data_IF_282197697355
#
_entry.id   IF_282197697355
#
_cell.length_a   1.000
_cell.length_b   1.000
_cell.length_c   1.000
_cell.angle_alpha   90.00
_cell.angle_beta   90.00
_cell.angle_gamma   90.00
#
_symmetry.space_group_name_H-M   'P 1'
#
loop_
_entity.id
_entity.type
_entity.pdbx_description
1 polymer ?
#
# COMPACT_ATOMS: atom_id res chain seq x y z
N UNK A 1 7.62 11.98 -12.22
CA UNK A 1 8.22 10.60 -13.52
C UNK A 1 7.92 10.87 -15.02
N UNK A 2 6.42 10.33 -14.95
CA UNK A 2 6.19 10.74 -16.33
C UNK A 2 6.16 12.01 -17.26
N UNK A 3 5.73 12.98 -16.63
CA UNK A 3 6.61 13.79 -17.28
C UNK A 3 8.20 14.39 -17.47
N UNK A 4 8.47 13.87 -16.82
CA UNK A 4 10.09 14.02 -17.41
C UNK A 4 10.16 12.63 -18.40
N UNK A 5 9.93 11.33 -18.11
CA UNK A 5 9.96 10.45 -19.43
C UNK A 5 9.40 10.94 -20.74
N UNK A 6 8.17 11.64 -20.69
CA UNK A 6 7.51 12.31 -22.11
C UNK A 6 9.02 13.43 -22.62
N UNK A 7 8.88 14.38 -22.04
CA UNK A 7 9.96 15.27 -22.14
C UNK A 7 11.34 14.91 -22.77
N UNK A 8 11.94 14.12 -22.04
CA UNK A 8 13.82 13.50 -21.87
C UNK A 8 13.48 12.73 -23.23
N UNK A 9 12.70 12.24 -23.89
CA UNK A 9 12.16 10.98 -24.69
C UNK A 9 11.56 12.09 -25.94
N UNK A 10 11.05 13.06 -25.89
CA UNK A 10 10.67 13.78 -27.25
C UNK A 10 9.33 12.65 -27.89
N UNK A 11 8.34 12.49 -26.45
CA UNK A 11 7.35 11.54 -26.73
C UNK A 11 6.22 12.10 -27.47
N UNK A 12 6.01 13.85 -27.04
CA UNK A 12 5.41 14.17 -27.86
C UNK A 12 4.61 14.31 -28.94
N UNK A 13 5.80 13.88 -30.24
CA UNK A 13 5.85 13.78 -31.11
C UNK A 13 5.14 12.64 -31.76
N UNK A 14 5.98 11.51 -31.32
CA UNK A 14 4.99 10.45 -31.25
C UNK A 14 3.40 10.07 -30.84
N UNK A 15 3.36 10.90 -29.81
CA UNK A 15 1.95 11.04 -29.34
C UNK A 15 1.16 11.66 -30.25
N UNK A 16 1.36 12.57 -30.93
CA UNK A 16 0.46 13.24 -31.48
C UNK A 16 0.64 12.17 -33.16
N UNK A 17 1.53 11.92 -33.51
CA UNK A 17 1.65 11.67 -35.07
C UNK A 17 0.37 9.88 -34.59
N UNK A 18 0.88 9.21 -33.61
CA UNK A 18 -0.59 8.15 -32.99
C UNK A 18 -2.39 8.68 -32.70
N UNK A 19 -2.23 10.16 -32.97
CA UNK A 19 -3.31 11.02 -32.69
C UNK A 19 -3.61 11.39 -31.53
N UNK A 20 -3.40 11.85 -30.23
CA UNK A 20 -3.16 11.93 -29.11
C UNK A 20 -3.20 13.79 -29.20
N UNK A 21 -4.27 14.56 -28.50
CA UNK A 21 -4.23 15.57 -28.82
C UNK A 21 -3.78 16.19 -27.74
N UNK A 22 -2.49 17.07 -27.20
CA UNK A 22 -1.73 17.75 -26.94
C UNK A 22 -2.08 19.08 -26.30
N UNK A 23 -2.60 19.85 -24.96
CA UNK A 23 -1.91 19.03 -23.64
C UNK A 23 -3.00 18.46 -23.34
N UNK A 24 -4.33 17.99 -23.53
CA UNK A 24 -5.61 17.08 -22.75
C UNK A 24 -5.29 16.25 -22.18
N UNK A 25 -4.58 15.19 -23.36
CA UNK A 25 -3.99 14.04 -23.36
C UNK A 25 -3.47 13.28 -21.94
N UNK A 26 -1.95 14.33 -22.16
CA UNK A 26 -1.52 14.33 -20.76
C UNK A 26 -2.20 14.38 -19.77
N UNK A 27 -2.63 15.68 -19.54
CA UNK A 27 -3.11 16.04 -18.26
C UNK A 27 -4.49 14.63 -18.04
N UNK A 28 -4.90 13.98 -19.09
CA UNK A 28 -5.87 13.13 -18.81
C UNK A 28 -5.22 12.12 -18.24
N UNK A 29 -3.83 12.03 -19.00
CA UNK A 29 -2.88 10.37 -18.35
C UNK A 29 -2.72 10.86 -16.75
N UNK A 30 -2.48 11.92 -16.06
CA UNK A 30 -1.94 12.38 -14.73
C UNK A 30 -2.91 12.08 -14.25
N UNK A 31 -4.51 12.47 -14.82
CA UNK A 31 -5.55 12.12 -14.13
C UNK A 31 -6.05 10.72 -13.59
N UNK A 32 -5.63 9.83 -14.79
CA UNK A 32 -5.93 8.92 -14.19
C UNK A 32 -5.22 8.04 -13.36
N UNK A 33 -4.25 8.70 -13.62
CA UNK A 33 -3.46 8.13 -12.18
C UNK A 33 -3.05 8.45 -10.91
N UNK A 34 -3.51 9.63 -10.79
CA UNK A 34 -4.01 10.59 -9.46
C UNK A 34 -5.02 10.13 -9.09
N UNK A 35 -6.15 9.42 -9.88
CA UNK A 35 -7.47 9.41 -10.05
C UNK A 35 -8.26 9.79 -9.14
N UNK A 36 -9.90 10.42 -9.36
CA UNK A 36 -11.14 11.13 -9.37
C UNK A 36 -11.15 11.18 -7.82
N UNK A 37 -10.30 12.34 -7.43
CA UNK A 37 -10.56 12.33 -5.93
C UNK A 37 -12.32 12.40 -5.01
N UNK A 38 -12.97 13.44 -5.69
CA UNK A 38 -14.65 13.59 -5.99
C UNK A 38 -15.20 12.95 -6.85
N UNK A 39 -16.14 12.44 -6.54
CA UNK A 39 -16.95 12.02 -7.73
C UNK A 39 -18.17 13.26 -7.49
N UNK A 40 -18.60 13.60 -6.30
CA UNK A 40 -19.58 14.44 -6.08
C UNK A 40 -19.18 16.28 -5.94
N UNK A 41 -17.73 16.44 -6.57
CA UNK A 41 -17.82 17.89 -6.57
C UNK A 41 -18.97 18.39 -7.28
N UNK A 42 -19.12 19.80 -7.01
CA UNK A 42 -20.54 20.36 -6.96
C UNK A 42 -20.01 20.65 -8.70
N UNK A 43 -19.29 20.77 -9.60
CA UNK A 43 -18.98 20.87 -10.64
C UNK A 43 -18.14 19.92 -10.89
N UNK A 44 -17.76 19.04 -12.21
CA UNK A 44 -17.29 18.00 -13.20
C UNK A 44 -16.06 18.68 -12.86
N UNK A 45 -14.81 18.08 -12.19
CA UNK A 45 -13.66 18.93 -11.91
C UNK A 45 -12.75 18.71 -13.31
N UNK A 46 -13.01 17.71 -14.03
CA UNK A 46 -12.00 17.65 -14.87
C UNK A 46 -12.45 18.25 -16.20
N UNK A 47 -10.94 19.23 -16.82
CA UNK A 47 -11.62 19.83 -18.23
C UNK A 47 -10.87 18.32 -19.37
N UNK A 48 -10.24 17.71 -18.88
CA UNK A 48 -9.53 17.10 -19.99
C UNK A 48 -10.35 15.83 -20.54
N UNK A 49 -11.35 15.43 -19.85
CA UNK A 49 -12.41 14.51 -20.49
C UNK A 49 -14.15 14.88 -19.73
N UNK A 50 -15.01 14.98 -21.01
CA UNK A 50 -16.05 15.47 -20.14
C UNK A 50 -16.97 14.39 -19.30
N UNK A 51 -18.28 15.19 -18.58
CA UNK A 51 -18.85 13.76 -17.67
C UNK A 51 -19.17 12.74 -18.23
N UNK A 52 -19.45 12.61 -19.35
CA UNK A 52 -20.13 10.85 -19.91
C UNK A 52 -18.82 10.30 -20.50
N UNK A 53 -17.72 10.41 -19.98
CA UNK A 53 -16.28 9.28 -20.09
C UNK A 53 -16.05 9.52 -18.61
N UNK A 54 -16.73 9.58 -17.42
CA UNK A 54 -16.20 9.68 -16.38
C UNK A 54 -16.11 8.28 -15.40
N UNK A 55 -16.63 7.14 -16.66
CA UNK A 55 -15.92 5.72 -15.61
C UNK A 55 -14.67 5.32 -16.45
N UNK A 56 -13.67 6.28 -17.20
CA UNK A 56 -12.56 6.13 -17.66
C UNK A 56 -11.37 6.42 -16.44
N UNK A 57 -11.96 7.23 -15.68
CA UNK A 57 -11.59 7.46 -14.15
C UNK A 57 -11.23 6.12 -13.44
N UNK A 58 -12.31 5.03 -13.37
CA UNK A 58 -12.63 3.91 -12.90
C UNK A 58 -11.36 2.61 -13.13
N UNK A 59 -10.88 2.94 -14.03
CA UNK A 59 -10.08 1.77 -14.69
C UNK A 59 -8.87 1.90 -13.71
N UNK A 60 -8.20 2.46 -14.15
CA UNK A 60 -6.65 2.70 -13.62
C UNK A 60 -6.57 2.94 -12.40
N UNK A 61 -6.80 3.93 -11.42
CA UNK A 61 -6.69 4.56 -10.21
C UNK A 61 -8.26 4.32 -9.36
N UNK A 62 -8.92 3.47 -9.21
CA UNK A 62 -10.52 3.47 -8.80
C UNK A 62 -10.64 4.27 -7.13
N UNK A 63 -10.36 5.70 -7.03
CA UNK A 63 -10.95 6.14 -5.71
C UNK A 63 -12.20 5.90 -5.00
N UNK A 64 -13.27 5.76 -6.09
CA UNK A 64 -14.80 5.63 -5.40
C UNK A 64 -14.92 4.20 -4.95
N UNK A 65 -14.04 2.96 -4.89
CA UNK A 65 -14.32 1.78 -4.25
C UNK A 65 -13.19 0.94 -4.01
N UNK A 66 -12.15 1.20 -4.85
CA UNK A 66 -10.90 0.62 -5.13
C UNK A 66 -10.69 -1.08 -6.15
N UNK A 67 -11.86 -0.56 -7.12
CA UNK A 67 -11.59 -1.84 -8.14
C UNK A 67 -11.42 -1.37 -9.21
N UNK A 68 -10.04 -2.08 -9.63
CA UNK A 68 -9.40 -0.93 -10.49
C UNK A 68 -8.54 -2.45 -11.03
N UNK A 69 -7.55 -2.07 -12.29
CA UNK A 69 -6.58 -2.81 -13.16
C UNK A 69 -5.35 -3.06 -12.41
N UNK A 70 -4.94 -2.36 -11.96
CA UNK A 70 -3.72 -2.68 -10.91
C UNK A 70 -3.93 -3.64 -9.90
N UNK A 71 -4.95 -3.60 -9.38
CA UNK A 71 -5.43 -4.72 -8.38
C UNK A 71 -5.26 -6.62 -9.36
N UNK A 72 -6.26 -6.49 -10.56
CA UNK A 72 -6.05 -7.40 -10.63
C UNK A 72 -4.67 -7.87 -11.46
N UNK A 73 -3.89 -7.06 -11.78
CA UNK A 73 -3.03 -7.77 -12.29
C UNK A 73 -1.87 -8.23 -10.99
N UNK A 74 -1.86 -7.25 -9.94
CA UNK A 74 -0.75 -7.59 -9.03
C UNK A 74 -1.24 -9.26 -7.80
N UNK A 75 -2.47 -9.24 -8.32
CA UNK A 75 -3.18 -10.20 -7.30
C UNK A 75 -3.15 -11.65 -8.25
N UNK A 76 -2.47 -11.37 -9.44
CA UNK A 76 -2.50 -12.50 -10.54
C UNK A 76 -1.15 -12.95 -10.48
N UNK A 77 0.06 -11.39 -10.38
CA UNK A 77 1.12 -11.28 -10.30
C UNK A 77 2.27 -12.06 -9.17
N UNK A 78 1.49 -11.88 -8.29
CA UNK A 78 1.69 -11.61 -6.50
C UNK A 78 1.62 -13.19 -6.33
N UNK A 79 0.38 -13.61 -6.37
CA UNK A 79 0.42 -15.08 -5.94
C UNK A 79 1.06 -15.79 -6.81
N UNK A 80 1.23 -15.68 -7.93
CA UNK A 80 2.32 -16.60 -8.72
C UNK A 80 3.74 -16.69 -8.62
N UNK A 81 3.67 -15.82 -7.95
CA UNK A 81 5.40 -15.42 -7.43
C UNK A 81 5.43 -15.90 -5.68
N UNK A 82 4.43 -15.34 -5.01
CA UNK A 82 4.60 -15.91 -3.40
C UNK A 82 3.91 -17.30 -3.54
N UNK A 83 3.31 -18.48 -4.57
CA UNK A 83 2.79 -19.86 -3.80
C UNK A 83 1.65 -20.00 -4.00
N UNK A 84 0.87 -18.66 -3.83
CA UNK A 84 -0.56 -18.60 -2.99
C UNK A 84 -1.47 -18.64 -4.38
N UNK A 85 -2.76 -19.21 -4.11
CA UNK A 85 -3.80 -19.20 -5.18
C UNK A 85 -4.56 -17.81 -5.50
N UNK A 86 -4.68 -17.41 -6.24
CA UNK A 86 -5.31 -16.55 -7.01
C UNK A 86 -6.99 -16.66 -7.03
N UNK A 87 -7.59 -16.24 -5.90
CA UNK A 87 -9.35 -16.57 -6.02
C UNK A 87 -9.76 -15.80 -7.13
N UNK A 88 -9.39 -14.61 -7.93
CA UNK A 88 -10.15 -13.22 -8.15
C UNK A 88 -9.74 -13.79 -9.90
N UNK A 89 -10.79 -13.93 -10.59
CA UNK A 89 -11.38 -14.13 -11.94
C UNK A 89 -11.56 -12.41 -12.57
N UNK A 90 -10.74 -11.80 -12.77
CA UNK A 90 -10.72 -10.41 -13.78
C UNK A 90 -11.14 -10.76 -15.11
N UNK A 91 -11.06 -11.47 -15.72
CA UNK A 91 -11.47 -12.09 -17.17
C UNK A 91 -13.16 -11.92 -16.68
N UNK A 92 -13.93 -12.67 -16.22
CA UNK A 92 -14.95 -12.79 -15.77
C UNK A 92 -16.15 -11.29 -15.44
N UNK A 93 -14.87 -10.66 -14.32
CA UNK A 93 -15.26 -9.36 -14.58
C UNK A 93 -15.92 -8.04 -15.44
N UNK A 94 -14.57 -8.11 -16.55
CA UNK A 94 -14.36 -7.55 -17.50
C UNK A 94 -15.67 -7.73 -18.34
N UNK A 95 -15.73 -9.12 -18.58
CA UNK A 95 -17.07 -9.62 -19.43
C UNK A 95 -18.26 -9.26 -18.81
N UNK A 96 -18.34 -9.15 -17.64
CA UNK A 96 -19.69 -8.87 -16.84
C UNK A 96 -20.04 -7.33 -16.20
N UNK A 97 -19.16 -6.48 -17.25
CA UNK A 97 -19.10 -4.91 -16.76
C UNK A 97 -19.86 -4.53 -17.60
N UNK A 98 -20.45 -3.50 -17.20
CA UNK A 98 -21.18 -2.66 -18.15
C UNK A 98 -20.83 -0.96 -17.67
N UNK A 99 -21.38 0.04 -18.72
CA UNK A 99 -21.27 1.46 -18.32
C UNK A 99 -22.95 1.58 -17.94
N UNK A 100 -23.47 2.26 -16.75
CA UNK A 100 -24.84 2.96 -16.78
C UNK A 100 -24.29 4.39 -16.15
N UNK A 101 -25.63 4.88 -16.37
CA UNK A 101 -25.62 6.47 -15.99
C UNK A 101 -26.23 6.27 -14.49
N UNK A 102 -25.71 7.09 -13.39
CA UNK A 102 -26.02 7.63 -11.99
C UNK A 102 -25.95 9.35 -11.69
N UNK A 103 -26.51 9.55 -11.54
CA UNK A 103 -26.87 11.00 -11.22
C UNK A 103 -26.07 11.76 -12.15
N UNK A 104 -26.29 11.84 -13.75
CA UNK A 104 -25.92 12.40 -14.96
C UNK A 104 -24.20 12.09 -15.04
N UNK A 105 -23.40 11.43 -14.03
CA UNK A 105 -22.35 10.37 -14.42
C UNK A 105 -22.88 9.26 -15.12
N UNK A 106 -21.33 8.77 -16.10
CA UNK A 106 -21.29 7.63 -16.34
C UNK A 106 -20.65 6.56 -15.48
N UNK A 107 -20.48 5.68 -14.71
CA UNK A 107 -19.62 4.60 -13.86
C UNK A 107 -19.92 3.46 -14.32
N UNK A 108 -18.86 2.41 -14.04
CA UNK A 108 -18.39 0.90 -14.39
C UNK A 108 -18.97 0.13 -13.26
N UNK A 109 -20.30 -0.61 -13.83
CA UNK A 109 -20.83 -1.16 -13.35
C UNK A 109 -21.26 -3.03 -13.54
N UNK A 110 -21.20 -3.33 -12.20
CA UNK A 110 -20.48 -4.73 -12.19
C UNK A 110 -22.12 -5.65 -12.60
N UNK A 111 -22.37 -6.99 -12.72
CA UNK A 111 -23.21 -7.83 -12.91
C UNK A 111 -23.57 -7.99 -11.67
N UNK A 112 -25.46 -7.81 -10.71
CA UNK A 112 -25.45 -8.17 -9.60
C UNK A 112 -25.14 -9.55 -9.29
N UNK A 113 -25.03 -11.16 -10.14
CA UNK A 113 -24.37 -11.71 -9.28
C UNK A 113 -22.89 -11.79 -8.93
N UNK A 114 -22.10 -10.84 -9.36
CA UNK A 114 -21.18 -10.79 -8.97
C UNK A 114 -20.54 -10.26 -7.45
N UNK A 115 -21.33 -10.02 -6.78
CA UNK A 115 -21.18 -9.12 -5.65
C UNK A 115 -20.36 -10.16 -4.51
N UNK A 116 -20.53 -11.61 -4.46
CA UNK A 116 -19.87 -12.12 -3.91
C UNK A 116 -18.10 -12.01 -4.25
N UNK A 117 -18.35 -12.34 -5.79
CA UNK A 117 -16.87 -12.47 -6.17
C UNK A 117 -16.07 -11.20 -5.49
N UNK A 118 -16.95 -10.11 -5.81
CA UNK A 118 -16.04 -8.44 -4.92
C UNK A 118 -15.83 -8.90 -3.94
N UNK A 119 -16.32 -9.62 -3.01
CA UNK A 119 -16.16 -9.64 -1.42
C UNK A 119 -14.63 -10.70 -1.23
N UNK A 120 -15.02 -11.60 -2.31
CA UNK A 120 -13.66 -12.96 -2.55
C UNK A 120 -12.85 -11.46 -3.02
N UNK A 121 -12.52 -10.73 -3.90
CA UNK A 121 -11.67 -10.01 -3.93
C UNK A 121 -10.74 -9.17 -3.28
N UNK A 122 -11.81 -8.88 -2.18
CA UNK A 122 -10.84 -7.82 -1.07
C UNK A 122 -10.61 -8.71 -0.01
N UNK A 123 -11.20 -9.85 0.30
CA UNK A 123 -10.77 -11.18 1.25
C UNK A 123 -9.28 -11.65 0.36
N UNK A 124 -8.95 -11.60 -0.68
CA UNK A 124 -7.97 -12.28 -1.14
C UNK A 124 -6.74 -11.05 -0.51
N UNK A 125 -7.04 -9.35 -1.41
CA UNK A 125 -6.56 -8.35 -0.46
C UNK A 125 -5.87 -8.78 0.22
N UNK A 126 -6.69 -8.88 1.23
CA UNK A 126 -6.40 -9.09 3.53
C UNK A 126 -5.32 -10.27 3.17
N UNK A 127 -5.56 -11.13 2.47
CA UNK A 127 -4.69 -12.38 2.59
C UNK A 127 -3.31 -11.96 2.14
N UNK A 128 -2.97 -11.49 0.79
CA UNK A 128 -1.93 -11.18 0.70
C UNK A 128 -1.33 -10.21 1.77
N UNK A 129 -1.73 -9.40 2.12
CA UNK A 129 -1.27 -8.36 2.83
C UNK A 129 -0.92 -8.81 4.38
N UNK A 130 -1.80 -9.47 4.56
CA UNK A 130 -1.21 -10.39 5.50
C UNK A 130 -0.04 -11.50 5.44
N UNK A 131 -0.23 -12.01 5.13
CA UNK A 131 1.24 -13.36 4.69
C UNK A 131 1.99 -12.94 4.28
N UNK A 132 2.13 -12.31 3.03
CA UNK A 132 3.29 -11.28 2.15
C UNK A 132 3.61 -9.66 2.32
N UNK A 133 2.69 -9.25 2.05
CA UNK A 133 3.22 -7.81 2.02
C UNK A 133 3.27 -7.38 3.86
N UNK A 134 2.82 -7.71 4.85
CA UNK A 134 2.89 -7.08 6.06
C UNK A 134 3.19 -8.07 7.03
N UNK A 135 3.78 -8.95 6.24
CA UNK A 135 4.63 -10.34 6.84
C UNK A 135 5.31 -9.59 8.09
N UNK A 136 5.71 -9.76 9.50
CA UNK A 136 6.32 -9.65 10.52
C UNK A 136 7.90 -9.29 10.24
N UNK A 137 8.22 -10.48 9.74
CA UNK A 137 9.71 -10.33 9.34
C UNK A 137 10.18 -9.21 8.03
N UNK A 138 9.21 -9.12 6.87
CA UNK A 138 9.25 -7.79 6.40
C UNK A 138 9.27 -6.82 6.71
N UNK A 139 8.48 -6.64 7.63
CA UNK A 139 8.31 -5.05 8.09
C UNK A 139 9.46 -4.84 8.94
N UNK A 140 10.25 -5.80 9.94
CA UNK A 140 11.52 -5.92 10.39
C UNK A 140 12.25 -5.58 9.29
N UNK A 141 12.71 -6.08 7.98
CA UNK A 141 13.60 -5.45 7.33
C UNK A 141 13.70 -4.46 6.81
N UNK A 142 12.54 -3.88 6.43
CA UNK A 142 12.10 -2.95 5.52
C UNK A 142 12.59 -1.48 6.96
N UNK A 143 12.12 -1.59 7.86
CA UNK A 143 12.56 -0.96 9.11
C UNK A 143 14.45 -0.85 8.95
N UNK A 144 14.95 -2.00 8.57
CA UNK A 144 16.30 -2.10 9.15
C UNK A 144 17.10 -1.38 7.63
N UNK A 145 16.25 -1.42 6.57
CA UNK A 145 16.67 -0.86 5.07
C UNK A 145 16.81 0.50 5.24
N UNK A 146 15.31 0.84 5.89
CA UNK A 146 14.89 2.67 6.05
C UNK A 146 16.11 2.92 6.97
N UNK A 147 16.75 2.19 7.73
CA UNK A 147 17.58 2.74 9.18
C UNK A 147 18.81 2.81 8.40
N UNK A 148 19.46 1.82 7.73
CA UNK A 148 20.16 2.13 6.74
C UNK A 148 20.50 3.13 5.80
N UNK A 149 19.23 3.36 4.93
CA UNK A 149 19.73 4.43 4.18
C UNK A 149 19.17 5.74 5.33
N UNK A 150 18.84 6.17 6.28
CA UNK A 150 19.25 7.29 7.02
C UNK A 150 20.64 7.35 7.22
N UNK A 151 21.09 6.69 7.64
CA UNK A 151 22.57 6.71 8.25
C UNK A 151 23.12 6.83 6.74
N UNK A 152 22.98 6.42 5.64
CA UNK A 152 24.00 6.59 4.34
C UNK A 152 23.28 7.63 3.43
N UNK A 153 22.47 8.48 3.86
CA UNK A 153 21.78 9.93 3.32
C UNK A 153 22.71 10.91 3.00
N UNK A 154 23.44 11.51 3.82
CA UNK A 154 24.08 12.10 3.74
C UNK A 154 25.62 11.96 2.73
N UNK A 155 26.10 10.42 2.87
CA UNK A 155 27.21 10.49 2.06
C UNK A 155 26.74 9.51 0.79
N UNK A 156 25.60 9.46 0.55
CA UNK A 156 25.31 8.89 -0.99
C UNK A 156 25.30 9.44 -1.94
N UNK A 157 25.73 10.42 -3.35
CA UNK A 157 25.77 10.95 -3.90
C UNK A 157 24.85 10.84 -5.37
N UNK A 158 24.11 11.60 -5.65
CA UNK A 158 23.40 11.00 -7.02
C UNK A 158 23.30 12.69 -7.54
N UNK A 159 24.14 12.10 -9.04
CA UNK A 159 24.17 13.01 -9.87
C UNK A 159 22.98 13.34 -10.45
N UNK A 160 21.79 14.59 -10.63
CA UNK A 160 20.89 15.00 -11.56
C UNK A 160 20.95 15.77 -12.34
N UNK A 161 20.36 16.90 -12.67
CA UNK A 161 20.13 17.95 -13.48
C UNK A 161 21.01 18.86 -13.41
N UNK A 162 21.79 19.46 -14.73
CA UNK A 162 22.96 20.09 -14.66
C UNK A 162 24.21 19.39 -13.71
N UNK A 163 24.21 18.68 -13.63
CA UNK A 163 25.68 18.17 -12.92
C UNK A 163 25.20 18.13 -11.16
N UNK A 164 24.12 18.55 -10.69
CA UNK A 164 23.79 18.98 -9.47
C UNK A 164 24.29 17.23 -8.74
N UNK A 165 24.32 17.65 -7.48
CA UNK A 165 24.64 16.34 -6.53
C UNK A 165 23.34 16.02 -5.88
N UNK A 166 22.86 15.21 -5.03
CA UNK A 166 21.20 14.80 -4.46
C UNK A 166 22.11 13.72 -3.63
N UNK A 167 21.12 13.85 -2.73
CA UNK A 167 21.07 12.68 -1.67
C UNK A 167 19.98 11.87 -1.80
N UNK A 168 20.27 10.72 -1.05
CA UNK A 168 19.01 9.91 -1.33
C UNK A 168 17.74 10.48 -1.00
N UNK A 169 17.86 11.42 0.02
CA UNK A 169 16.47 11.69 0.65
C UNK A 169 15.89 13.18 -0.21
N UNK A 170 16.62 13.68 -1.11
CA UNK A 170 16.86 14.70 -1.80
C UNK A 170 16.33 14.21 -3.79
N UNK A 171 16.77 13.60 -3.95
CA UNK A 171 16.25 12.73 -5.15
C UNK A 171 15.49 13.14 -6.05
N UNK A 172 13.99 12.53 -4.96
CA UNK A 172 12.95 12.98 -4.89
C UNK A 172 12.74 14.56 -6.41
N UNK A 173 13.41 15.16 -5.59
CA UNK A 173 13.11 16.98 -6.36
C UNK A 173 14.00 16.97 -7.55
N UNK A 174 14.24 16.13 -7.95
CA UNK A 174 14.99 16.16 -9.33
C UNK A 174 14.85 14.64 -9.79
N UNK A 175 14.30 14.47 -11.29
CA UNK A 175 13.66 13.30 -11.89
C UNK A 175 14.90 12.55 -12.82
N UNK A 176 16.31 13.65 -13.00
CA UNK A 176 16.91 12.94 -13.41
C UNK A 176 18.15 11.90 -12.39
N UNK A 177 18.00 12.62 -10.78
CA UNK A 177 18.43 11.73 -10.22
C UNK A 177 17.26 10.70 -9.39
N UNK A 178 16.29 10.97 -9.46
CA UNK A 178 15.53 9.92 -9.44
C UNK A 178 15.51 8.70 -9.97
N UNK A 179 15.39 8.77 -11.51
CA UNK A 179 15.71 8.19 -12.58
C UNK A 179 16.80 6.76 -11.96
N UNK A 180 18.02 7.62 -11.06
CA UNK A 180 19.24 6.65 -10.93
C UNK A 180 18.97 5.87 -9.63
N UNK A 181 17.75 6.60 -8.59
CA UNK A 181 17.96 5.79 -7.40
C UNK A 181 17.00 4.67 -7.75
N UNK A 182 17.74 3.50 -7.26
CA UNK A 182 17.16 2.18 -7.21
C UNK A 182 17.75 1.11 -5.88
N UNK A 183 17.00 0.01 -6.33
CA UNK A 183 17.29 -0.84 -5.47
C UNK A 183 18.90 -0.97 -5.10
N UNK A 184 19.89 -0.58 -6.45
CA UNK A 184 21.05 -0.70 -6.68
C UNK A 184 22.23 0.20 -5.28
N UNK A 185 21.05 1.39 -4.96
CA UNK A 185 21.96 1.22 -3.55
C UNK A 185 21.76 1.08 -2.53
N UNK A 186 21.40 -0.17 -2.22
CA UNK A 186 21.50 -1.30 -1.06
C UNK A 186 22.94 -1.79 -1.47
N UNK A 187 23.36 -2.25 -2.70
CA UNK A 187 24.88 -3.19 -3.34
C UNK A 187 25.91 -1.79 -2.73
N UNK A 188 25.76 -0.96 -3.12
CA UNK A 188 26.76 0.58 -3.77
C UNK A 188 26.87 0.91 -2.00
N UNK A 189 26.06 0.55 -0.55
CA UNK A 189 26.51 0.73 1.01
C UNK A 189 27.05 -0.63 1.20
N UNK A 190 26.40 -1.85 1.04
CA UNK A 190 27.03 -2.77 1.23
C UNK A 190 28.39 -2.95 0.54
N UNK A 191 28.83 -2.85 -0.47
CA UNK A 191 30.29 -2.82 -0.95
C UNK A 191 30.99 -1.74 -1.12
N UNK A 192 30.50 -0.51 0.05
CA UNK A 192 31.36 0.22 0.09
C UNK A 192 32.28 -0.50 1.41
N UNK A 193 33.87 0.52 0.75
CA UNK A 193 35.01 1.09 1.96
C UNK A 193 34.92 2.25 2.44
N UNK A 194 34.09 3.32 2.37
CA UNK A 194 34.11 4.73 2.71
C UNK A 194 33.62 4.27 3.98
N UNK A 195 34.71 4.52 5.86
CA UNK A 195 34.36 4.58 6.87
C UNK A 195 32.57 5.57 7.00
N UNK A 196 32.41 6.32 6.20
CA UNK A 196 31.16 7.03 6.56
C UNK A 196 30.08 6.30 6.50
N UNK A 197 30.35 5.11 5.50
CA UNK A 197 28.58 4.04 5.37
C UNK A 197 28.39 3.42 6.34
N UNK A 198 29.84 3.04 7.26
CA UNK A 198 30.32 2.20 7.98
C UNK A 198 28.99 1.52 9.16
N UNK A 199 28.00 2.41 9.50
CA UNK A 199 27.11 2.02 10.30
C UNK A 199 25.90 1.87 9.58
N UNK A 200 25.53 2.57 8.05
CA UNK A 200 24.08 1.62 7.46
C UNK A 200 25.00 0.42 6.88
N UNK A 201 26.00 0.28 6.39
CA UNK A 201 26.54 -1.67 6.29
C UNK A 201 26.60 -2.12 6.74
N UNK A 202 26.75 -2.15 8.34
CA UNK A 202 26.77 -2.83 9.20
C UNK A 202 25.30 -3.69 9.70
N UNK A 203 24.36 -2.56 9.58
CA UNK A 203 22.73 -2.79 9.39
C UNK A 203 22.40 -3.70 8.38
N UNK A 204 22.86 -3.68 7.13
CA UNK A 204 22.81 -4.02 5.75
C UNK A 204 23.35 -5.74 5.85
N UNK A 205 24.50 -5.86 6.77
CA UNK A 205 25.34 -7.07 6.79
C UNK A 205 24.42 -7.95 7.65
N UNK A 206 23.71 -7.37 9.02
CA UNK A 206 22.67 -8.14 10.08
C UNK A 206 21.63 -8.38 9.06
N UNK A 207 20.77 -7.70 7.91
CA UNK A 207 20.17 -8.85 6.85
C UNK A 207 20.36 -9.79 6.28
N UNK A 208 21.84 -9.79 5.27
CA UNK A 208 22.31 -10.71 4.85
C UNK A 208 22.34 -12.36 5.76
N UNK A 209 23.00 -11.78 6.91
CA UNK A 209 23.26 -12.67 7.32
C UNK A 209 22.27 -13.20 8.36
N UNK A 210 21.52 -12.95 8.48
CA UNK A 210 19.87 -12.98 9.19
C UNK A 210 20.08 -12.55 10.74
N UNK A 211 20.32 -11.80 10.97
CA UNK A 211 20.74 -11.63 12.29
C UNK A 211 19.69 -10.36 12.66
N UNK A 212 18.54 -10.25 12.36
CA UNK A 212 17.70 -8.99 11.85
C UNK A 212 17.02 -9.04 13.70
N UNK A 213 16.63 -7.43 13.94
CA UNK A 213 15.79 -7.25 14.85
C UNK A 213 14.65 -8.55 15.18
N UNK A 214 14.47 -8.58 16.51
CA UNK A 214 13.53 -9.82 17.04
C UNK A 214 12.64 -9.19 17.71
N UNK A 215 11.19 -10.34 17.05
CA UNK A 215 9.95 -9.73 17.35
C UNK A 215 10.24 -9.94 18.97
N UNK A 216 9.18 -8.70 19.64
CA UNK A 216 8.72 -9.48 20.93
C UNK A 216 7.76 -9.72 21.17
N UNK A 217 6.65 -9.35 20.12
CA UNK A 217 5.21 -9.49 20.53
C UNK A 217 4.02 -8.59 19.16
N UNK A 218 2.75 -8.76 19.62
CA UNK A 218 1.97 -8.23 18.77
C UNK A 218 0.12 -8.02 19.83
N UNK A 219 0.56 -6.43 19.71
CA UNK A 219 -0.64 -5.67 20.50
C UNK A 219 -1.69 -5.99 19.45
N UNK A 220 -3.20 -6.31 19.66
CA UNK A 220 -4.43 -5.91 18.97
C UNK A 220 -5.37 -5.48 19.74
N UNK A 221 -5.08 -3.77 19.65
CA UNK A 221 -6.40 -3.14 20.49
C UNK A 221 -7.60 -3.50 19.90
N UNK A 222 -8.50 -3.20 20.73
CA UNK A 222 -9.97 -3.33 20.53
C UNK A 222 -10.43 -2.52 19.58
N UNK A 223 -10.63 -1.07 19.95
CA UNK A 223 -11.37 -0.14 19.24
C UNK A 223 -9.47 0.37 18.19
N UNK A 224 -9.74 0.84 17.06
CA UNK A 224 -8.68 1.12 16.72
C UNK A 224 -8.02 2.65 17.32
N UNK A 225 -7.14 2.43 17.47
CA UNK A 225 -6.40 3.66 17.85
C UNK A 225 -6.46 4.98 17.49
N UNK A 226 -6.42 6.19 17.94
CA UNK A 226 -6.44 7.59 16.97
C UNK A 226 -4.73 7.63 16.83
N UNK A 227 -4.14 8.19 15.83
CA UNK A 227 -2.67 8.47 15.41
C UNK A 227 -2.28 8.96 17.03
N UNK A 228 -3.03 9.89 17.76
CA UNK A 228 -2.35 10.27 18.91
C UNK A 228 -2.15 9.11 19.67
N UNK A 229 -2.67 8.39 20.28
CA UNK A 229 -2.59 6.60 21.02
C UNK A 229 -1.40 6.20 20.62
N UNK A 230 -1.29 6.21 19.12
CA UNK A 230 -0.49 5.26 18.39
C UNK A 230 0.92 6.04 18.94
N UNK A 231 1.21 7.62 18.74
CA UNK A 231 2.03 8.06 18.89
C UNK A 231 3.08 7.91 20.43
N UNK A 232 1.92 8.15 21.35
CA UNK A 232 1.92 7.90 22.73
C UNK A 232 2.35 7.02 23.20
N UNK A 233 2.12 5.69 22.64
CA UNK A 233 2.56 4.33 22.81
C UNK A 233 4.26 3.76 22.05
N UNK A 234 3.97 4.78 21.25
CA UNK A 234 5.13 4.52 20.22
C UNK A 234 6.61 5.26 21.34
N UNK A 235 6.14 6.44 21.83
CA UNK A 235 7.44 7.04 22.55
C UNK A 235 7.48 6.35 23.60
N UNK A 236 6.47 5.86 24.20
CA UNK A 236 6.76 5.21 25.57
C UNK A 236 7.80 4.17 25.56
N UNK A 237 7.14 3.37 24.58
CA UNK A 237 7.95 2.06 24.16
C UNK A 237 9.23 2.32 23.35
N UNK A 238 9.35 3.72 22.84
CA UNK A 238 11.12 3.77 22.03
C UNK A 238 11.72 3.97 23.41
N UNK A 239 11.13 4.45 24.62
CA UNK A 239 11.81 5.06 25.52
C UNK A 239 12.36 3.48 26.53
N UNK A 240 11.95 2.40 26.18
CA UNK A 240 12.30 1.47 26.33
C UNK A 240 12.83 0.71 25.83
N UNK A 241 13.50 1.07 24.94
CA UNK A 241 14.32 0.88 23.71
C UNK A 241 13.75 -0.23 22.10
N UNK A 242 12.86 0.21 22.76
CA UNK A 242 11.32 -1.12 21.70
C UNK A 242 11.61 -0.58 20.18
N UNK A 243 11.25 -0.89 19.14
CA UNK A 243 11.29 -0.69 18.10
C UNK A 243 9.46 -1.36 17.76
N UNK A 244 8.63 -0.01 17.21
CA UNK A 244 7.53 0.02 17.40
C UNK A 244 6.54 -0.08 15.72
N UNK A 245 6.21 -1.18 15.28
CA UNK A 245 5.96 -0.97 13.73
C UNK A 245 4.47 -1.47 13.98
N UNK A 246 3.56 0.26 13.42
CA UNK A 246 1.74 0.05 13.06
C UNK A 246 1.73 -0.54 11.98
N UNK A 247 0.69 -1.54 11.86
CA UNK A 247 0.10 -2.00 10.50
C UNK A 247 -1.15 -2.16 10.33
N UNK A 248 -1.59 -1.67 9.12
CA UNK A 248 -3.39 -1.43 9.37
C UNK A 248 -3.89 -2.26 8.33
N UNK A 249 -4.66 -3.42 8.37
CA UNK A 249 -5.27 -4.08 7.04
C UNK A 249 -6.87 -3.36 7.05
N UNK A 250 -7.04 -3.48 5.75
CA UNK A 250 -8.47 -2.80 5.70
C UNK A 250 -8.89 -3.56 4.04
N UNK A 251 -10.02 -3.37 3.77
CA UNK A 251 -10.76 -3.56 2.56
C UNK A 251 -10.39 -2.43 1.15
N UNK A 252 -9.39 -1.43 1.44
CA UNK A 252 -8.68 -0.09 0.87
C UNK A 252 -9.27 0.92 0.95
N UNK A 253 -10.49 0.75 1.90
CA UNK A 253 -11.24 2.70 2.17
C UNK A 253 -11.48 2.24 3.64
N UNK A 254 -10.24 2.49 4.49
CA UNK A 254 -10.20 2.33 5.67
C UNK A 254 -11.42 1.11 6.58
N UNK A 255 -12.08 1.98 7.60
CA UNK A 255 -13.18 1.64 7.85
C UNK A 255 -14.77 1.11 7.21
N UNK A 256 -14.40 1.20 6.10
CA UNK A 256 -15.55 1.84 5.19
C UNK A 256 -15.58 0.39 4.41
N UNK A 257 -16.88 -0.48 4.09
CA UNK A 257 -17.13 -1.40 2.91
C UNK A 257 -17.31 -0.56 1.45
N UNK A 258 -15.77 -1.09 0.71
CA UNK A 258 -15.81 -0.32 -0.45
C UNK A 258 -17.12 -1.31 -1.32
N UNK A 259 -17.79 -1.77 -0.62
CA UNK A 259 -19.12 -2.73 -1.98
C UNK A 259 -20.24 -1.91 -2.04
N UNK A 260 -20.53 -0.98 -0.56
CA UNK A 260 -21.31 -0.13 -0.72
C UNK A 260 -20.98 0.89 -1.96
N UNK A 261 -20.01 1.22 -2.11
CA UNK A 261 -19.77 2.48 -3.65
C UNK A 261 -20.18 1.79 -4.54
N UNK A 262 -20.00 0.07 -5.03
CA UNK A 262 -20.00 0.03 -6.66
C UNK A 262 -21.27 -0.04 -6.47
N UNK A 263 -21.28 0.15 -8.38
CA UNK A 263 -22.97 0.13 -8.74
C UNK A 263 -23.05 -1.26 -9.23
N UNK A 264 -24.59 -1.70 -9.63
CA UNK A 264 -24.77 -3.16 -10.02
C UNK A 264 -25.79 -2.72 -11.45
N UNK A 265 -25.75 -3.75 -11.91
CA UNK A 265 -26.83 -3.95 -13.02
C UNK A 265 -27.48 -5.50 -13.05
N UNK A 266 -28.64 -5.52 -13.43
CA UNK A 266 -29.46 -6.91 -13.38
C UNK A 266 -29.59 -7.52 -14.89
N UNK A 267 -29.95 -8.79 -15.11
CA UNK A 267 -29.97 -9.38 -16.80
C UNK A 267 -31.30 -8.60 -16.96
N UNK A 268 -32.03 -8.44 -16.32
CA UNK A 268 -33.53 -7.68 -16.90
C UNK A 268 -33.73 -5.84 -17.17
N UNK A 269 -32.76 -5.73 -16.20
CA UNK A 269 -32.32 -3.80 -16.47
C UNK A 269 -30.62 -3.84 -16.29
N UNK A 270 -30.46 -4.44 -17.75
CA UNK A 270 -28.63 -3.95 -17.99
C UNK A 270 -28.18 -2.13 -17.65
N UNK A 271 -29.13 -1.21 -18.15
CA UNK A 271 -29.03 -0.44 -18.14
C UNK A 271 -29.07 0.81 -17.01
N UNK A 272 -29.79 0.32 -16.18
CA UNK A 272 -30.30 0.69 -14.97
C UNK A 272 -29.56 0.27 -13.83
N UNK A 273 -28.41 1.26 -13.42
CA UNK A 273 -27.12 1.28 -12.25
C UNK A 273 -28.22 1.08 -10.43
N UNK A 274 -27.93 0.07 -9.75
CA UNK A 274 -28.51 0.08 -8.44
C UNK A 274 -27.21 -0.74 -7.32
N UNK A 275 -27.78 -0.38 -6.09
CA UNK A 275 -26.46 -0.46 -4.80
C UNK A 275 -27.48 -1.86 -4.49
N UNK A 276 -25.92 -2.92 -3.94
CA UNK A 276 -26.40 -4.09 -3.08
C UNK A 276 -26.08 -3.97 -2.14
N UNK A 277 -26.88 -4.04 -0.81
CA UNK A 277 -26.34 -4.04 0.84
C UNK A 277 -26.03 -5.15 1.37
N UNK A 278 -25.04 -5.29 2.46
CA UNK A 278 -24.19 -5.88 3.31
C UNK A 278 -25.53 -7.27 3.51
N UNK A 279 -26.42 -6.77 4.02
CA UNK A 279 -27.43 -7.56 4.38
C UNK A 279 -28.02 -8.31 3.22
N UNK A 280 -27.93 -8.08 2.50
CA UNK A 280 -28.73 -9.04 0.87
C UNK A 280 -27.71 -9.70 0.59
N UNK A 281 -26.06 -9.77 0.85
CA UNK A 281 -25.50 -11.20 0.26
C UNK A 281 -25.02 -11.91 1.16
N UNK A 282 -24.46 -12.01 2.84
CA UNK A 282 -24.75 -13.01 3.31
C UNK A 282 -24.00 -12.07 4.89
N UNK A 283 -24.80 -13.38 5.96
CA UNK A 283 -24.62 -12.71 7.12
C UNK A 283 -23.56 -13.42 7.55
N UNK A 284 -22.23 -14.00 6.83
CA UNK A 284 -20.97 -14.37 6.96
C UNK A 284 -20.09 -13.16 6.41
N UNK A 285 -20.30 -12.28 5.89
CA UNK A 285 -19.13 -11.22 6.07
C UNK A 285 -18.91 -10.61 6.73
N UNK A 286 -17.96 -9.62 6.70
CA UNK A 286 -16.97 -9.29 7.30
C UNK A 286 -17.79 -7.90 8.57
N UNK A 287 -17.95 -7.82 9.60
CA UNK A 287 -18.70 -6.74 10.47
C UNK A 287 -17.57 -5.39 10.48
N UNK A 288 -16.49 -5.70 10.80
CA UNK A 288 -15.35 -4.45 10.63
C UNK A 288 -14.25 -4.78 9.05
N UNK A 289 -14.41 -4.03 8.48
CA UNK A 289 -13.25 -3.51 7.32
C UNK A 289 -12.39 -2.67 7.73
N UNK A 290 -11.65 -2.73 8.95
CA UNK A 290 -10.34 -2.32 9.13
C UNK A 290 -9.75 -3.03 10.52
N UNK A 291 -8.73 -3.46 10.70
CA UNK A 291 -8.15 -3.82 12.07
C UNK A 291 -6.35 -2.88 12.02
N UNK A 292 -6.22 -2.78 13.42
CA UNK A 292 -4.24 -2.64 13.23
C UNK A 292 -3.85 -3.65 14.33
N UNK A 293 -2.70 -3.70 13.94
CA UNK A 293 -1.43 -4.64 14.39
C UNK A 293 -0.46 -3.72 15.23
N UNK A 294 0.03 -4.04 15.93
CA UNK A 294 1.30 -2.98 16.70
C UNK A 294 2.27 -4.19 16.88
N UNK A 295 3.32 -4.17 15.81
CA UNK A 295 4.27 -5.06 16.46
C UNK A 295 5.47 -4.78 16.93
N UNK A 296 5.78 -5.02 18.06
CA UNK A 296 7.13 -4.85 19.36
C UNK A 296 8.56 -5.46 18.80
N UNK A 297 9.22 -4.86 18.52
CA UNK A 297 10.49 -5.92 18.61
C UNK A 297 11.95 -4.94 19.19
N UNK A 298 13.13 -6.09 19.32
CA UNK A 298 14.30 -5.62 19.92
C UNK A 298 15.42 -5.17 19.23
N UNK A 299 16.04 -4.38 18.86
CA UNK A 299 17.42 -4.41 18.63
C UNK A 299 18.90 -5.85 19.02
N UNK A 300 18.12 -6.11 20.34
CA UNK A 300 19.17 -6.87 21.22
C UNK A 300 18.57 -8.12 20.71
N UNK A 301 19.74 -9.06 20.50
CA UNK A 301 19.53 -10.63 19.96
C UNK A 301 19.90 -11.42 21.11
N UNK A 302 20.27 -11.58 21.88
CA UNK A 302 20.75 -12.06 23.05
C UNK A 302 19.47 -12.88 23.94
N UNK A 303 19.64 -14.14 23.92
CA UNK A 303 18.62 -14.99 24.87
C UNK A 303 17.92 -14.03 26.44
N UNK A 304 19.12 -14.00 26.61
CA UNK A 304 19.04 -13.12 28.16
C UNK A 304 18.47 -11.81 28.18
N UNK A 305 18.39 -10.81 27.38
CA UNK A 305 18.24 -10.09 26.94
C UNK A 305 16.48 -10.00 26.00
N UNK A 306 16.58 -10.82 25.12
CA UNK A 306 15.46 -11.18 24.91
C UNK A 306 14.14 -11.37 25.48
N UNK A 307 14.59 -12.41 26.73
CA UNK A 307 13.76 -12.98 27.94
C UNK A 307 13.48 -11.79 28.84
N UNK A 308 14.20 -10.71 29.07
CA UNK A 308 13.91 -9.25 29.72
C UNK A 308 13.42 -8.50 29.16
N UNK A 309 13.30 -8.48 27.76
CA UNK A 309 12.54 -7.50 27.60
C UNK A 309 11.01 -8.56 26.98
N UNK A 310 11.01 -9.26 27.01
CA UNK A 310 9.54 -10.05 26.84
C UNK A 310 8.66 -9.46 28.12
N UNK A 311 9.04 -9.80 29.07
CA UNK A 311 8.96 -9.92 30.66
C UNK A 311 8.73 -8.03 30.92
N UNK A 312 9.56 -7.62 30.63
CA UNK A 312 8.82 -5.99 30.69
C UNK A 312 7.48 -5.56 29.81
N UNK A 313 7.70 -5.82 28.51
CA UNK A 313 6.69 -5.85 27.68
C UNK A 313 5.06 -6.39 27.72
N UNK A 314 5.36 -7.17 28.72
CA UNK A 314 4.42 -8.19 29.19
C UNK A 314 3.49 -6.80 30.34
N UNK A 315 4.74 -6.52 31.36
CA UNK A 315 4.20 -5.98 32.10
C UNK A 315 3.70 -4.61 31.98
N UNK A 316 4.49 -3.66 30.68
CA UNK A 316 4.08 -2.77 30.36
C UNK A 316 2.40 -2.93 29.89
N UNK A 317 2.39 -4.15 28.97
CA UNK A 317 0.73 -4.21 28.58
C UNK A 317 -0.04 -4.14 29.95
N UNK A 318 0.09 -5.26 30.86
CA UNK A 318 -0.77 -5.19 31.99
C UNK A 318 -0.75 -3.73 32.48
N UNK A 319 0.34 -2.85 33.10
CA UNK A 319 -0.30 -1.84 33.66
C UNK A 319 -1.01 -0.43 32.61
N UNK A 320 -1.08 -0.49 31.47
CA UNK A 320 -2.03 0.30 30.57
C UNK A 320 -3.38 -0.72 30.17
N UNK A 321 -3.79 -1.76 30.71
CA UNK A 321 -5.07 -2.97 30.32
C UNK A 321 -5.04 -2.76 29.29
N UNK A 322 -3.81 -3.02 28.59
CA UNK A 322 -4.21 -3.96 27.09
C UNK A 322 -4.19 -5.31 26.76
N UNK A 323 -5.12 -5.91 25.46
CA UNK A 323 -4.89 -7.17 25.82
C UNK A 323 -3.54 -8.06 25.77
N UNK A 324 -3.96 -9.30 26.06
CA UNK A 324 -2.35 -10.15 25.98
C UNK A 324 -1.27 -10.17 24.84
N UNK A 325 -0.84 -10.06 24.97
CA UNK A 325 0.57 -10.53 23.50
C UNK A 325 0.07 -11.42 22.78
N UNK A 326 0.37 -11.35 21.04
CA UNK A 326 0.19 -12.12 20.22
C UNK A 326 1.70 -12.62 20.31
N UNK A 327 2.40 -13.67 20.72
CA UNK A 327 3.87 -14.24 20.51
C UNK A 327 4.08 -14.35 19.12
N UNK A 328 3.09 -15.10 18.32
CA UNK A 328 3.45 -16.02 17.24
C UNK A 328 4.00 -17.48 17.50
N UNK A 329 4.08 -18.38 16.23
CA UNK A 329 4.67 -19.53 16.29
C UNK A 329 5.58 -20.31 16.92
N UNK A 330 6.38 -19.52 17.63
CA UNK A 330 8.14 -19.79 18.02
C UNK A 330 8.04 -19.30 19.48
N UNK A 331 7.23 -18.69 20.57
CA UNK A 331 6.96 -18.34 21.72
C UNK A 331 5.86 -18.77 22.45
N UNK A 332 6.23 -19.55 23.54
CA UNK A 332 5.57 -19.94 24.06
C UNK A 332 5.18 -19.00 25.34
N UNK A 333 4.18 -18.95 26.04
CA UNK A 333 4.10 -17.76 26.99
C UNK A 333 5.22 -17.80 28.46
#
# INVERSE_FOLDING_TARGET
MFDHLVKSNNLELEMKDHGLNLPEDLDFIKKLIEGLSDPNAVQWPYNCRPKEKSFLYEIVANKSNGIDVDKFDYFARDCYHLGMKNNVDHLRFMQLTRVCEVDGLNHICSRDKEVGNLYDMFYTRNCLHRRAYQHRVNKIIEYMIAEAFLEADGHIKIEGSKRQMFTLSTAIDDMEAYTKLTDHVFEQILHSSSTDLADAKKILEKIISRKHYKFLGEIRPGPIPTKKVIGELEKELAALDFIVLVTTFDYGMKDKDPIKNVYFYSKRNPDTAFKITKDQVSKLLPECFSEQLIGVYSKKTDDQSLKAARNHLDQWCEDKGLPNLQYGDTATP
#
